data_IF_079402108472
#
_entry.id   IF_079402108472
#
_cell.length_a   1.000
_cell.length_b   1.000
_cell.length_c   1.000
_cell.angle_alpha   90.00
_cell.angle_beta   90.00
_cell.angle_gamma   90.00
#
_symmetry.space_group_name_H-M   'P 1'
#
loop_
_entity.id
_entity.type
_entity.pdbx_description
1 polymer ?
#
# COMPACT_ATOMS: atom_id res chain seq x y z
N UNK A 1 2.15 28.72 -29.60
CA UNK A 1 2.08 29.20 -27.77
C UNK A 1 1.68 27.77 -27.21
N UNK A 2 2.24 26.62 -27.52
CA UNK A 2 1.38 25.91 -26.81
C UNK A 2 2.68 24.96 -26.23
N UNK A 3 3.94 25.16 -26.66
CA UNK A 3 5.54 24.65 -25.99
C UNK A 3 5.21 25.73 -24.52
N UNK A 4 4.95 26.56 -24.18
CA UNK A 4 5.16 27.77 -23.07
C UNK A 4 3.96 27.40 -22.23
N UNK A 5 3.00 26.62 -21.63
CA UNK A 5 2.30 25.77 -21.21
C UNK A 5 2.84 24.47 -20.37
N UNK A 6 3.99 24.12 -21.51
CA UNK A 6 4.59 22.92 -20.50
C UNK A 6 5.40 23.27 -19.81
N UNK A 7 5.99 24.63 -19.58
CA UNK A 7 7.23 24.71 -18.82
C UNK A 7 7.05 25.26 -17.27
N UNK A 8 5.82 24.63 -16.78
CA UNK A 8 5.67 24.92 -15.51
C UNK A 8 5.27 24.10 -14.28
N UNK A 9 5.03 22.83 -15.02
CA UNK A 9 5.05 21.52 -13.81
C UNK A 9 6.77 21.43 -13.63
N UNK A 10 7.09 21.89 -12.16
CA UNK A 10 8.41 21.31 -11.41
C UNK A 10 8.94 20.12 -11.80
N UNK A 11 10.12 20.13 -12.78
CA UNK A 11 10.69 18.88 -12.70
C UNK A 11 10.96 18.02 -11.81
N UNK A 12 10.20 16.87 -11.21
CA UNK A 12 10.67 16.20 -10.17
C UNK A 12 12.24 16.33 -10.31
N UNK A 13 12.88 16.72 -9.69
CA UNK A 13 14.32 17.43 -9.08
C UNK A 13 14.60 16.14 -8.23
N UNK A 14 16.04 15.17 -8.28
CA UNK A 14 16.44 14.49 -7.33
C UNK A 14 17.17 15.10 -6.07
N UNK A 15 16.30 14.52 -4.84
CA UNK A 15 17.46 14.98 -3.75
C UNK A 15 18.71 14.46 -3.72
N UNK A 16 19.88 15.11 -4.04
CA UNK A 16 20.76 14.38 -3.75
C UNK A 16 21.30 14.12 -2.04
N UNK A 17 21.13 15.02 -1.12
CA UNK A 17 21.27 14.28 0.30
C UNK A 17 20.38 12.69 0.54
N UNK A 18 19.46 12.81 0.02
CA UNK A 18 18.34 11.38 -0.07
C UNK A 18 18.86 10.11 -0.62
N UNK A 19 19.58 10.88 -1.98
CA UNK A 19 20.07 9.39 -2.91
C UNK A 19 21.06 9.02 -2.17
N UNK A 20 22.67 10.09 -1.59
CA UNK A 20 23.58 9.38 -1.06
C UNK A 20 23.47 8.64 0.34
N UNK A 21 21.84 9.25 0.87
CA UNK A 21 21.56 8.39 2.43
C UNK A 21 21.32 6.97 1.88
N UNK A 22 20.73 7.32 0.84
CA UNK A 22 19.88 5.27 0.15
C UNK A 22 21.19 4.96 -0.12
N UNK A 23 22.14 5.07 -0.90
CA UNK A 23 23.14 4.45 -2.07
C UNK A 23 24.06 4.01 -0.61
N UNK A 24 24.26 4.51 0.52
CA UNK A 24 24.98 3.82 1.93
C UNK A 24 24.43 2.91 2.34
N UNK A 25 23.00 3.20 2.31
CA UNK A 25 22.41 2.34 3.41
C UNK A 25 21.67 0.74 2.70
N UNK A 26 21.02 1.20 1.34
CA UNK A 26 20.49 0.12 0.34
C UNK A 26 21.78 -0.49 -0.02
N UNK A 27 23.15 -0.10 -0.55
CA UNK A 27 23.92 -1.32 -0.88
C UNK A 27 24.60 -1.93 -0.11
N UNK A 28 24.42 -1.75 1.32
CA UNK A 28 24.68 -2.50 2.23
C UNK A 28 23.48 -3.60 2.54
N UNK A 29 22.19 -2.82 2.34
CA UNK A 29 20.93 -3.55 2.90
C UNK A 29 20.47 -4.75 1.84
N UNK A 30 21.21 -4.35 0.22
CA UNK A 30 20.05 -4.94 -0.97
C UNK A 30 21.50 -5.31 -1.64
N UNK A 31 22.65 -5.02 -1.35
CA UNK A 31 23.78 -5.40 -2.07
C UNK A 31 23.48 -5.45 -3.67
N UNK A 32 24.28 -6.61 -4.78
CA UNK A 32 24.10 -6.09 -5.98
C UNK A 32 22.55 -5.65 -6.70
N UNK A 33 21.44 -5.72 -5.77
CA UNK A 33 19.98 -5.35 -6.65
C UNK A 33 19.77 -4.39 -6.31
N UNK A 34 20.72 -3.11 -5.53
CA UNK A 34 20.79 -1.83 -5.17
C UNK A 34 20.66 -1.37 -6.62
N UNK A 35 21.48 -1.74 -7.61
CA UNK A 35 22.36 -0.95 -8.80
C UNK A 35 20.95 -0.54 -9.21
N UNK A 36 20.25 -1.84 -9.82
CA UNK A 36 18.77 -1.83 -10.56
C UNK A 36 17.92 -1.15 -9.86
N UNK A 37 17.51 -1.62 -8.88
CA UNK A 37 16.13 -0.57 -7.50
C UNK A 37 16.86 1.01 -8.04
N UNK A 38 17.69 1.08 -7.68
CA UNK A 38 18.32 2.95 -7.58
C UNK A 38 17.95 3.88 -9.31
N UNK A 39 18.13 2.85 -10.27
CA UNK A 39 18.39 2.89 -11.85
C UNK A 39 16.39 3.64 -11.92
N UNK A 40 15.38 2.58 -11.25
CA UNK A 40 14.54 2.68 -11.80
C UNK A 40 13.57 3.51 -10.64
N UNK A 41 14.02 3.67 -9.68
CA UNK A 41 13.74 4.96 -8.06
C UNK A 41 13.89 6.16 -8.72
N UNK A 42 15.40 6.73 -9.49
CA UNK A 42 15.58 7.94 -10.08
C UNK A 42 15.22 8.01 -11.36
N UNK A 43 14.73 7.06 -12.09
CA UNK A 43 13.81 6.99 -12.99
C UNK A 43 12.30 7.17 -13.55
N UNK A 44 11.50 8.70 -12.90
CA UNK A 44 10.24 8.69 -12.83
C UNK A 44 9.20 8.66 -13.95
N UNK A 45 9.73 8.57 -15.36
CA UNK A 45 9.43 8.43 -16.30
C UNK A 45 9.05 6.94 -16.93
N UNK A 46 9.83 6.26 -16.19
CA UNK A 46 9.31 4.15 -16.25
C UNK A 46 8.59 3.81 -15.17
N UNK A 47 7.79 4.45 -14.37
CA UNK A 47 7.16 4.17 -13.46
C UNK A 47 5.45 4.12 -13.86
N UNK A 48 5.11 2.81 -13.59
CA UNK A 48 4.20 2.64 -14.21
C UNK A 48 2.54 2.66 -13.36
N UNK A 49 1.21 2.79 -13.72
CA UNK A 49 0.12 2.74 -12.75
C UNK A 49 -0.63 1.54 -13.06
N UNK A 50 -0.95 0.51 -12.34
CA UNK A 50 -2.58 -0.33 -12.40
C UNK A 50 -3.52 0.40 -12.36
N UNK A 51 -4.53 -0.04 -13.35
CA UNK A 51 -6.14 0.47 -13.26
C UNK A 51 -6.49 -0.60 -12.49
N UNK A 52 -7.00 -0.08 -11.23
CA UNK A 52 -8.23 -1.01 -10.19
C UNK A 52 -9.40 -0.90 -10.99
N UNK A 53 -10.39 -1.55 -11.53
CA UNK A 53 -11.62 -1.56 -11.59
C UNK A 53 -12.72 -0.95 -10.51
N UNK A 54 -13.81 -0.19 -10.49
CA UNK A 54 -14.36 -0.12 -9.51
C UNK A 54 -16.10 -1.00 -9.83
N UNK A 55 -15.80 -1.87 -8.89
CA UNK A 55 -17.16 -3.06 -9.12
C UNK A 55 -18.35 -2.14 -8.67
N UNK A 56 -18.43 -1.03 -8.15
CA UNK A 56 -19.71 -0.45 -7.97
C UNK A 56 -20.36 0.34 -9.21
N UNK A 57 -19.18 0.68 -9.81
CA UNK A 57 -19.32 1.73 -11.09
C UNK A 57 -19.80 0.72 -12.66
N UNK A 58 -20.59 0.66 -13.28
CA UNK A 58 -20.65 0.21 -14.71
C UNK A 58 -20.24 0.77 -16.12
N UNK A 59 -19.08 0.52 -16.61
CA UNK A 59 -18.39 1.19 -17.70
C UNK A 59 -18.35 0.03 -18.09
N UNK A 60 -19.56 0.37 -19.59
CA UNK A 60 -19.74 -0.53 -20.86
C UNK A 60 -18.07 0.14 -22.18
N UNK A 61 -17.59 -0.98 -22.10
CA UNK A 61 -16.50 -0.51 -23.43
C UNK A 61 -15.09 -0.06 -22.45
N UNK A 62 -15.15 0.38 -21.10
CA UNK A 62 -13.94 0.61 -20.37
C UNK A 62 -12.66 -0.39 -20.50
N UNK A 63 -13.35 -1.74 -20.31
CA UNK A 63 -11.86 -2.86 -20.80
C UNK A 63 -11.73 -3.30 -21.86
N UNK A 64 -12.21 -2.97 -22.57
CA UNK A 64 -12.11 -3.36 -24.11
C UNK A 64 -10.67 -1.57 -24.22
N UNK A 65 -11.15 -0.64 -24.03
CA UNK A 65 -10.47 0.45 -24.32
C UNK A 65 -8.73 -0.29 -23.78
N UNK A 66 -9.01 -0.41 -22.71
CA UNK A 66 -7.90 -1.00 -21.47
C UNK A 66 -6.84 -1.85 -22.44
N UNK A 67 -7.91 -3.02 -22.46
CA UNK A 67 -6.96 -3.94 -24.06
C UNK A 67 -6.39 -3.37 -25.16
N UNK A 68 -7.26 -2.67 -26.02
CA UNK A 68 -6.58 -1.73 -26.91
C UNK A 68 -5.21 -0.40 -26.76
N UNK A 69 -5.20 -0.17 -25.39
CA UNK A 69 -4.24 0.54 -25.17
C UNK A 69 -3.11 -0.52 -24.62
N UNK A 70 -3.06 -1.78 -24.49
CA UNK A 70 -2.00 -3.36 -24.36
C UNK A 70 -1.92 -3.40 -22.54
N UNK A 71 -3.20 -2.94 -22.15
CA UNK A 71 -3.41 -3.19 -20.56
C UNK A 71 -3.62 -4.78 -20.50
N UNK A 72 -3.14 -5.50 -19.46
CA UNK A 72 -3.74 -6.84 -19.50
C UNK A 72 -4.06 -7.15 -17.68
N UNK A 73 -4.84 -8.15 -17.89
CA UNK A 73 -4.94 -8.65 -16.12
C UNK A 73 -3.03 -9.09 -15.29
N UNK A 74 -3.86 -7.85 -14.09
CA UNK A 74 -2.00 -8.00 -13.64
C UNK A 74 -2.19 -8.96 -12.18
N UNK A 75 -3.32 -10.06 -12.47
CA UNK A 75 -3.18 -11.43 -11.59
C UNK A 75 -3.89 -11.87 -12.20
N UNK A 76 -3.22 -12.96 -13.01
CA UNK A 76 -3.50 -14.70 -13.81
C UNK A 76 -4.31 -15.14 -12.72
N UNK A 77 -5.52 -15.77 -13.13
CA UNK A 77 -6.20 -16.68 -12.31
C UNK A 77 -5.62 -17.78 -11.65
N UNK A 78 -3.89 -17.71 -10.70
CA UNK A 78 -3.76 -18.64 -10.29
C UNK A 78 -3.64 -18.60 -9.00
N UNK A 79 -4.02 -17.28 -8.52
CA UNK A 79 -4.45 -16.82 -6.82
C UNK A 79 -5.47 -17.24 -6.63
N UNK A 80 -5.71 -18.36 -5.79
CA UNK A 80 -6.75 -19.28 -4.73
C UNK A 80 -7.80 -18.33 -4.24
N UNK A 81 -7.41 -17.50 -3.60
CA UNK A 81 -7.88 -16.45 -2.61
C UNK A 81 -8.38 -14.80 -3.98
N UNK A 82 -8.23 -15.11 -4.64
CA UNK A 82 -8.36 -13.43 -5.54
C UNK A 82 -10.22 -13.63 -5.75
N UNK A 83 -10.75 -12.66 -5.34
CA UNK A 83 -11.76 -12.39 -5.46
C UNK A 83 -12.24 -12.26 -7.35
N UNK A 84 -13.50 -12.96 -6.90
CA UNK A 84 -14.03 -13.03 -8.36
C UNK A 84 -14.66 -11.35 -9.09
N UNK A 85 -14.90 -10.53 -8.39
CA UNK A 85 -15.17 -9.15 -8.90
C UNK A 85 -13.70 -8.18 -9.00
N UNK A 86 -12.60 -8.81 -8.40
CA UNK A 86 -11.65 -7.96 -8.61
C UNK A 86 -10.78 -7.63 -9.39
N UNK A 87 -10.65 -6.75 -10.39
CA UNK A 87 -10.60 -6.68 -11.68
C UNK A 87 -9.55 -4.91 -11.52
N UNK A 88 -8.36 -6.04 -11.80
CA UNK A 88 -6.88 -5.10 -12.01
C UNK A 88 -6.27 -5.33 -13.05
N UNK A 89 -5.97 -4.15 -13.81
CA UNK A 89 -4.80 -3.90 -15.03
C UNK A 89 -3.58 -3.30 -15.24
N UNK A 90 -2.61 -3.35 -16.04
CA UNK A 90 -1.48 -3.47 -15.62
C UNK A 90 -1.22 -3.68 -17.29
N UNK A 91 0.06 -2.80 -17.98
CA UNK A 91 0.90 -2.30 -19.02
C UNK A 91 2.12 -2.25 -18.56
N UNK A 92 3.12 -3.18 -19.30
CA UNK A 92 4.41 -3.06 -19.20
C UNK A 92 4.83 -1.72 -19.74
N UNK A 93 4.74 -1.13 -20.71
CA UNK A 93 5.12 0.09 -21.10
C UNK A 93 4.55 1.16 -20.67
N UNK A 94 5.27 2.01 -19.91
CA UNK A 94 5.66 3.10 -19.02
C UNK A 94 4.03 3.91 -19.92
N UNK A 95 3.56 4.58 -18.73
CA UNK A 95 2.14 5.88 -19.20
C UNK A 95 1.04 5.51 -18.39
N UNK A 96 -0.03 6.74 -18.58
CA UNK A 96 -0.70 6.67 -17.72
C UNK A 96 -2.27 6.97 -17.57
N UNK A 97 -2.82 6.18 -17.88
CA UNK A 97 -4.49 6.02 -18.04
C UNK A 97 -5.23 7.17 -17.61
N UNK A 98 -5.86 8.33 -17.92
CA UNK A 98 -6.54 9.48 -17.91
C UNK A 98 -6.73 9.09 -16.25
N UNK A 99 -6.70 10.58 -15.30
CA UNK A 99 -6.92 10.62 -13.84
C UNK A 99 -8.46 11.05 -13.92
N UNK A 100 -9.38 10.15 -13.27
CA UNK A 100 -10.91 10.84 -12.79
C UNK A 100 -10.39 11.91 -11.42
N UNK A 101 -11.40 12.83 -12.09
CA UNK A 101 -11.33 13.82 -10.97
C UNK A 101 -12.57 13.37 -10.38
N UNK A 102 -12.64 13.74 -9.08
CA UNK A 102 -13.76 13.97 -7.67
C UNK A 102 -15.05 14.66 -8.09
N UNK A 103 -16.14 13.89 -8.44
CA UNK A 103 -17.32 14.72 -8.68
C UNK A 103 -18.53 14.18 -7.70
N UNK A 104 -19.21 14.96 -6.82
CA UNK A 104 -19.57 14.68 -6.19
C UNK A 104 -21.47 14.32 -6.66
N UNK A 105 -21.90 12.70 -5.97
CA UNK A 105 -22.74 11.73 -6.74
C UNK A 105 -22.46 10.88 -7.99
N UNK A 106 -21.26 11.55 -8.38
CA UNK A 106 -20.33 10.38 -9.34
C UNK A 106 -19.83 9.24 -8.84
N UNK A 107 -19.86 7.90 -9.39
CA UNK A 107 -18.80 7.07 -8.64
C UNK A 107 -17.80 7.31 -10.32
N UNK A 108 -16.49 7.19 -9.44
CA UNK A 108 -14.87 7.01 -10.21
C UNK A 108 -15.46 5.15 -10.75
N UNK A 109 -14.73 5.24 -12.31
CA UNK A 109 -14.38 3.75 -12.92
C UNK A 109 -13.35 3.18 -12.79
N UNK A 110 -12.63 3.87 -11.78
CA UNK A 110 -11.42 3.16 -11.89
C UNK A 110 -10.25 3.82 -10.73
N UNK A 111 -9.44 3.21 -10.13
CA UNK A 111 -8.42 4.02 -9.06
C UNK A 111 -7.31 3.65 -10.40
N UNK A 112 -5.95 4.89 -9.64
CA UNK A 112 -4.87 4.36 -10.71
C UNK A 112 -3.51 4.29 -9.40
N UNK A 113 -2.92 3.47 -9.16
CA UNK A 113 -2.21 3.10 -7.72
C UNK A 113 -0.97 2.39 -8.68
N UNK A 114 0.00 2.34 -7.86
CA UNK A 114 0.83 1.20 -7.86
C UNK A 114 0.67 -0.12 -7.47
N UNK A 115 0.77 -0.95 -8.26
CA UNK A 115 0.24 -2.44 -8.50
C UNK A 115 0.85 -3.23 -6.96
N UNK A 116 2.06 -2.55 -6.66
CA UNK A 116 2.31 -3.82 -5.22
C UNK A 116 1.37 -2.91 -4.27
N UNK A 117 0.84 -2.25 -4.24
CA UNK A 117 0.03 -1.79 -3.05
C UNK A 117 -1.12 -2.34 -3.13
N UNK A 118 -1.55 -3.41 -4.05
CA UNK A 118 -2.49 -4.70 -3.86
C UNK A 118 -2.17 -5.94 -3.29
N UNK A 119 -1.14 -5.75 -3.27
CA UNK A 119 -0.44 -7.38 -2.08
C UNK A 119 -0.76 -7.07 -1.04
N UNK A 120 -0.55 -6.17 0.07
CA UNK A 120 -0.86 -5.77 1.27
C UNK A 120 -2.59 -6.42 1.09
N UNK A 121 -3.65 -5.95 0.77
CA UNK A 121 -4.86 -6.19 0.23
C UNK A 121 -5.16 -7.36 0.33
N UNK A 122 -4.60 -7.67 -0.48
CA UNK A 122 -4.90 -9.80 -0.79
C UNK A 122 -4.40 -10.89 0.21
N UNK A 123 -3.12 -10.32 0.51
CA UNK A 123 -2.40 -10.74 1.43
C UNK A 123 -3.61 -11.01 3.12
N UNK A 124 -4.41 -9.72 3.29
CA UNK A 124 -5.00 -9.73 4.38
C UNK A 124 -6.63 -11.04 3.68
N UNK A 125 -6.88 -10.88 3.06
CA UNK A 125 -8.21 -12.21 2.74
C UNK A 125 -9.13 -11.74 3.27
N UNK A 126 -9.70 -10.89 3.30
CA UNK A 126 -10.74 -10.31 3.58
C UNK A 126 -11.88 -10.99 2.89
N UNK A 127 -13.06 -11.37 3.73
CA UNK A 127 -14.17 -11.51 3.46
C UNK A 127 -15.45 -11.43 3.80
N UNK A 128 -16.39 -11.04 3.18
CA UNK A 128 -17.65 -10.36 3.24
C UNK A 128 -17.83 -10.75 4.54
N UNK A 129 -18.57 -9.64 5.13
CA UNK A 129 -19.14 -9.76 6.50
C UNK A 129 -18.38 -9.50 7.76
N UNK A 130 -16.73 -9.66 7.78
CA UNK A 130 -15.99 -9.65 8.51
C UNK A 130 -15.98 -7.95 8.79
N UNK A 131 -15.50 -7.83 10.81
CA UNK A 131 -14.97 -6.69 10.93
C UNK A 131 -13.70 -5.79 10.27
N UNK A 132 -13.67 -4.43 9.95
CA UNK A 132 -12.05 -4.58 8.96
C UNK A 132 -11.75 -2.98 9.48
N UNK A 133 -9.95 -3.06 10.15
CA UNK A 133 -9.73 -1.78 10.78
C UNK A 133 -8.52 -1.58 9.46
N UNK A 134 -8.76 -0.63 8.48
CA UNK A 134 -7.56 0.08 7.69
C UNK A 134 -7.07 1.24 8.89
N UNK A 135 -6.12 1.01 9.82
CA UNK A 135 -5.13 1.87 11.12
C UNK A 135 -4.66 3.13 9.70
N UNK A 136 -3.97 3.39 8.94
CA UNK A 136 -3.67 4.40 8.31
C UNK A 136 -4.23 4.39 7.05
N UNK A 137 -5.58 5.09 6.89
CA UNK A 137 -6.25 4.77 5.45
C UNK A 137 -5.47 5.91 4.24
N UNK A 138 -5.40 7.06 4.79
CA UNK A 138 -5.15 8.09 3.74
C UNK A 138 -4.23 7.59 2.81
N UNK A 139 -4.71 7.69 1.42
CA UNK A 139 -5.17 8.58 0.72
C UNK A 139 -6.73 7.94 0.54
N UNK A 140 -6.69 6.22 0.73
CA UNK A 140 -7.71 5.59 0.64
C UNK A 140 -7.63 4.80 -0.26
N UNK A 141 -6.36 4.28 -1.30
CA UNK A 141 -6.51 3.28 -2.28
C UNK A 141 -6.34 2.11 -1.72
N UNK A 142 -5.68 1.42 -0.59
CA UNK A 142 -6.32 0.65 -0.14
C UNK A 142 -7.02 -0.04 0.25
N UNK A 143 -7.97 1.16 1.11
CA UNK A 143 -9.25 1.09 1.78
C UNK A 143 -10.47 0.86 0.47
N UNK A 144 -10.24 1.60 -0.51
CA UNK A 144 -10.73 1.46 -2.06
C UNK A 144 -10.47 -0.11 -2.35
N UNK A 145 -9.31 -0.49 -2.42
CA UNK A 145 -9.18 -2.37 -3.05
C UNK A 145 -9.81 -3.08 -2.04
N UNK A 146 -9.43 -2.97 -0.63
CA UNK A 146 -10.78 -3.66 0.27
C UNK A 146 -12.04 -3.98 -0.16
N UNK A 147 -12.26 -3.05 -0.60
CA UNK A 147 -13.61 -2.87 -1.01
C UNK A 147 -14.47 -3.18 -2.27
N UNK A 148 -13.49 -3.26 -2.99
CA UNK A 148 -12.87 -4.05 -4.76
C UNK A 148 -13.28 -5.57 -4.42
N UNK A 149 -12.61 -6.06 -3.26
CA UNK A 149 -12.14 -7.78 -3.10
C UNK A 149 -13.44 -8.15 -2.39
N UNK A 150 -14.34 -7.43 -1.15
CA UNK A 150 -15.32 -8.01 -0.09
C UNK A 150 -16.30 -6.94 0.37
N UNK A 151 -17.23 -7.41 0.93
CA UNK A 151 -18.10 -6.18 1.43
C UNK A 151 -17.68 -6.49 3.10
N UNK A 152 -17.14 -5.89 3.61
CA UNK A 152 -17.01 -5.76 5.13
C UNK A 152 -18.18 -5.57 6.15
N UNK A 153 -18.90 -5.86 7.30
CA UNK A 153 -19.71 -5.70 7.77
C UNK A 153 -19.78 -4.49 8.16
N UNK A 154 -18.15 -4.10 9.03
CA UNK A 154 -17.71 -2.94 9.50
C UNK A 154 -16.83 -2.41 9.06
N UNK A 155 -16.10 -1.61 8.35
CA UNK A 155 -15.34 -0.81 8.07
C UNK A 155 -14.99 0.44 8.46
N UNK A 156 -13.84 0.54 9.28
CA UNK A 156 -13.13 1.41 10.13
C UNK A 156 -12.02 1.52 9.19
N UNK A 157 -12.29 2.97 8.59
CA UNK A 157 -11.01 3.91 7.94
C UNK A 157 -10.45 4.66 8.70
N UNK A 158 -9.03 4.79 9.53
CA UNK A 158 -8.58 5.77 10.30
C UNK A 158 -7.22 6.46 9.58
N UNK A 159 -7.55 7.77 9.83
CA UNK A 159 -6.30 8.60 9.61
C UNK A 159 -6.25 9.84 10.31
N UNK A 160 -4.95 9.80 10.75
CA UNK A 160 -4.54 11.23 12.01
C UNK A 160 -3.96 12.37 11.47
N UNK A 161 -3.74 12.22 10.49
CA UNK A 161 -3.63 14.09 9.55
C UNK A 161 -4.90 14.25 8.83
N UNK A 162 -5.32 15.87 9.40
CA UNK A 162 -6.57 16.02 8.99
C UNK A 162 -6.45 16.51 7.44
N UNK A 163 -5.63 16.90 6.77
CA UNK A 163 -5.29 16.80 5.32
C UNK A 163 -5.91 15.77 4.57
N UNK A 164 -4.99 14.61 5.42
CA UNK A 164 -5.11 13.37 4.51
C UNK A 164 -6.41 12.38 4.44
N UNK A 165 -6.97 12.99 5.65
CA UNK A 165 -8.26 12.67 6.42
C UNK A 165 -9.50 13.13 5.30
N UNK A 166 -9.39 14.66 4.66
CA UNK A 166 -9.99 14.95 4.11
C UNK A 166 -10.19 14.31 1.99
N UNK A 167 -8.67 13.87 1.93
CA UNK A 167 -8.78 13.33 1.32
C UNK A 167 -8.84 11.74 0.71
N UNK A 168 -8.95 11.28 2.02
CA UNK A 168 -9.33 9.89 2.37
C UNK A 168 -11.10 9.80 2.27
N UNK A 169 -11.61 10.96 3.09
CA UNK A 169 -13.27 10.96 2.69
C UNK A 169 -13.68 11.25 1.01
N UNK A 170 -13.08 12.16 0.83
CA UNK A 170 -13.47 12.24 -1.07
C UNK A 170 -12.83 11.29 -1.75
N UNK A 171 -12.07 10.03 -1.23
CA UNK A 171 -11.47 9.28 -2.01
C UNK A 171 -13.05 8.04 -2.05
N UNK A 172 -13.38 8.02 -0.81
CA UNK A 172 -14.53 7.00 -0.25
C UNK A 172 -16.03 7.32 -0.82
N UNK A 173 -16.17 8.50 -1.18
CA UNK A 173 -17.33 9.11 -1.69
C UNK A 173 -17.04 8.74 -3.17
N UNK A 174 -15.78 9.24 -4.05
CA UNK A 174 -15.71 8.99 -4.90
C UNK A 174 -15.80 7.87 -6.01
N UNK A 175 -15.51 6.45 -4.63
CA UNK A 175 -15.80 5.14 -5.57
C UNK A 175 -17.01 4.10 -4.71
N UNK A 176 -17.46 4.33 -3.68
CA UNK A 176 -18.28 3.40 -2.69
C UNK A 176 -19.74 4.59 -2.69
N UNK A 177 -20.76 3.24 -3.24
CA UNK A 177 -21.95 3.96 -2.81
C UNK A 177 -23.05 4.21 -1.53
N UNK A 178 -24.60 5.04 -1.57
CA UNK A 178 -24.77 5.50 -0.50
C UNK A 178 -25.08 4.11 0.44
N UNK A 179 -25.33 2.76 -0.39
CA UNK A 179 -25.61 1.32 0.37
C UNK A 179 -24.31 1.26 1.52
N UNK A 180 -23.20 1.49 0.76
CA UNK A 180 -22.21 0.76 1.29
C UNK A 180 -21.38 1.94 2.01
N UNK A 181 -21.25 3.17 2.26
CA UNK A 181 -21.66 3.76 3.14
C UNK A 181 -21.66 3.81 4.65
N UNK A 182 -22.53 3.43 5.02
CA UNK A 182 -22.99 2.95 5.88
C UNK A 182 -22.08 2.31 7.03
N UNK A 183 -21.63 1.25 6.00
CA UNK A 183 -20.62 0.13 6.55
C UNK A 183 -19.50 0.92 7.04
N UNK A 184 -18.78 2.29 6.50
CA UNK A 184 -17.99 2.48 6.36
C UNK A 184 -17.80 3.13 7.56
N UNK A 185 -17.07 3.74 8.66
CA UNK A 185 -16.46 4.90 9.26
C UNK A 185 -15.10 5.41 9.32
N UNK A 186 -15.32 6.62 8.47
CA UNK A 186 -13.81 7.31 9.24
C UNK A 186 -13.29 8.14 10.25
N UNK A 187 -12.29 8.19 10.53
CA UNK A 187 -12.23 8.16 12.03
C UNK A 187 -10.56 9.58 11.98
N UNK A 188 -10.36 10.27 12.47
CA UNK A 188 -9.48 10.87 12.95
C UNK A 188 -8.48 11.11 14.28
N UNK A 189 -8.05 9.45 14.66
CA UNK A 189 -7.72 9.02 15.93
C UNK A 189 -6.27 9.09 15.91
N UNK A 190 -5.72 9.01 17.15
CA UNK A 190 -3.99 8.29 17.29
C UNK A 190 -4.02 6.88 16.90
N UNK A 191 -3.78 6.26 15.76
CA UNK A 191 -4.11 5.08 15.47
C UNK A 191 -2.85 4.12 16.76
N UNK A 192 -2.43 4.69 17.54
CA UNK A 192 -1.47 3.73 18.73
C UNK A 192 -2.57 3.57 19.66
N UNK A 193 -3.53 4.40 19.98
CA UNK A 193 -5.17 4.38 20.93
C UNK A 193 -5.89 3.52 20.49
N UNK A 194 -5.87 2.75 19.41
CA UNK A 194 -7.16 2.07 18.65
C UNK A 194 -7.24 0.90 19.51
N UNK A 195 -6.03 0.46 19.64
CA UNK A 195 -6.17 -1.02 20.46
C UNK A 195 -7.15 -1.18 21.93
N UNK A 196 -6.74 0.35 22.54
CA UNK A 196 -7.19 0.84 24.02
C UNK A 196 -8.73 0.52 23.66
N UNK A 197 -9.45 1.30 23.04
CA UNK A 197 -10.43 1.96 22.46
C UNK A 197 -11.62 0.76 21.75
N UNK A 198 -10.61 0.00 21.52
CA UNK A 198 -11.64 -1.08 20.30
C UNK A 198 -11.04 -2.72 20.72
N UNK A 199 -10.48 -3.07 21.77
CA UNK A 199 -9.44 -4.00 21.78
C UNK A 199 -10.47 -5.51 21.55
N UNK A 200 -10.05 -6.61 20.69
CA UNK A 200 -10.25 -7.69 19.96
C UNK A 200 -11.75 -7.38 19.43
N UNK A 201 -12.11 -5.69 18.77
CA UNK A 201 -13.21 -6.25 17.97
C UNK A 201 -13.04 -6.68 16.12
N UNK A 202 -11.41 -6.29 15.81
CA UNK A 202 -11.54 -6.76 14.42
C UNK A 202 -11.24 -8.15 14.03
N UNK A 203 -11.49 -8.30 12.97
CA UNK A 203 -11.40 -9.51 12.41
C UNK A 203 -10.01 -9.92 11.29
N UNK A 204 -9.67 -8.64 10.57
CA UNK A 204 -9.15 -8.06 9.98
C UNK A 204 -8.66 -6.57 10.09
N UNK A 205 -7.10 -6.74 10.13
CA UNK A 205 -6.40 -5.41 10.35
C UNK A 205 -5.39 -4.86 9.59
N UNK A 206 -5.35 -3.99 8.52
CA UNK A 206 -4.08 -3.55 7.52
C UNK A 206 -3.01 -2.19 8.38
N UNK A 207 -2.16 -2.42 8.29
CA UNK A 207 -1.75 -1.32 9.28
C UNK A 207 -0.50 -0.87 8.18
N UNK A 208 -0.73 -0.42 6.83
CA UNK A 208 -0.47 0.52 5.92
C UNK A 208 0.56 1.57 6.34
N UNK A 209 1.85 1.35 7.27
CA UNK A 209 2.14 2.50 7.63
C UNK A 209 2.70 3.59 7.16
N UNK A 210 2.92 4.75 8.22
CA UNK A 210 3.74 5.79 7.85
C UNK A 210 4.98 5.86 7.63
N UNK A 211 5.72 5.78 6.31
CA UNK A 211 7.00 5.16 6.53
C UNK A 211 8.46 5.99 5.70
N UNK A 212 9.17 6.08 5.13
CA UNK A 212 10.00 6.66 4.49
C UNK A 212 9.97 7.22 2.79
N UNK A 213 9.04 6.18 2.21
CA UNK A 213 8.19 6.28 1.19
C UNK A 213 9.18 6.85 0.07
N UNK A 214 10.22 5.93 -0.42
CA UNK A 214 11.40 6.36 -0.91
C UNK A 214 11.00 6.89 -2.32
N UNK A 215 10.11 6.55 -2.86
CA UNK A 215 10.24 7.12 -4.25
C UNK A 215 9.51 8.80 -4.34
N UNK A 216 8.73 8.94 -2.77
CA UNK A 216 8.32 10.38 -2.83
C UNK A 216 9.33 11.16 -1.84
N UNK A 217 10.26 10.73 -0.82
CA UNK A 217 11.36 11.34 -0.45
C UNK A 217 12.60 11.81 -1.33
N UNK A 218 12.90 10.66 -2.39
CA UNK A 218 13.58 11.03 -3.61
C UNK A 218 13.60 12.54 -4.07
N UNK A 219 12.15 12.76 -4.26
CA UNK A 219 12.19 13.93 -5.24
C UNK A 219 11.47 15.31 -4.85
N UNK A 220 12.28 15.54 -3.18
CA UNK A 220 11.84 16.62 -2.02
C UNK A 220 12.43 17.70 -2.76
N UNK A 221 12.04 18.34 -2.50
CA UNK A 221 12.24 19.69 -3.77
C UNK A 221 13.05 20.93 -2.42
N UNK A 222 12.65 20.53 -1.24
CA UNK A 222 13.69 21.10 -0.48
C UNK A 222 15.05 20.48 0.81
N UNK A 223 15.87 20.51 -0.15
CA UNK A 223 16.93 19.60 1.09
C UNK A 223 17.23 19.64 2.34
N UNK A 224 16.41 21.08 2.94
CA UNK A 224 16.76 21.06 3.91
C UNK A 224 15.87 20.17 5.19
N UNK A 225 14.87 20.22 4.67
CA UNK A 225 13.23 19.56 5.00
C UNK A 225 13.88 18.12 4.68
N UNK A 226 14.56 17.70 3.38
CA UNK A 226 14.77 16.17 2.98
C UNK A 226 16.33 16.06 4.55
N UNK A 227 16.85 16.57 5.24
CA UNK A 227 17.77 16.41 6.18
C UNK A 227 17.28 16.16 7.41
N UNK A 228 15.99 16.69 7.81
CA UNK A 228 15.11 16.57 9.15
C UNK A 228 14.80 15.47 9.04
N UNK A 229 13.85 15.03 7.80
CA UNK A 229 13.56 13.83 7.77
C UNK A 229 14.14 12.72 7.65
N UNK A 230 15.19 12.70 7.33
CA UNK A 230 16.56 11.59 7.13
C UNK A 230 16.61 11.69 9.31
N UNK A 231 16.88 12.71 9.41
CA UNK A 231 17.54 12.96 10.90
C UNK A 231 16.76 12.09 11.45
N UNK A 232 14.83 12.47 11.22
CA UNK A 232 14.33 11.15 12.06
C UNK A 232 13.31 10.26 11.87
N UNK A 233 14.01 9.78 10.52
CA UNK A 233 13.70 8.37 10.30
C UNK A 233 14.07 7.27 11.25
N UNK A 234 14.86 7.49 11.92
CA UNK A 234 14.52 6.44 13.44
C UNK A 234 13.22 6.36 14.09
N UNK A 235 12.73 7.44 13.90
CA UNK A 235 11.47 7.88 14.95
C UNK A 235 10.45 7.07 13.95
N UNK A 236 10.43 6.92 13.09
CA UNK A 236 9.30 6.03 11.81
C UNK A 236 9.42 4.72 12.80
N UNK A 237 10.35 3.86 13.01
CA UNK A 237 10.61 2.46 13.11
C UNK A 237 10.02 2.82 14.40
N UNK A 238 9.67 3.04 15.21
CA UNK A 238 8.93 3.48 17.12
C UNK A 238 8.05 3.52 16.55
N UNK A 239 7.72 4.78 15.76
CA UNK A 239 6.05 5.04 15.90
C UNK A 239 5.27 3.84 14.91
N UNK A 240 6.27 3.13 13.93
CA UNK A 240 5.29 1.81 13.03
C UNK A 240 5.17 0.76 14.51
N UNK A 241 5.69 0.28 15.22
CA UNK A 241 6.18 -0.83 16.33
C UNK A 241 4.95 -0.34 17.08
N UNK A 242 4.61 1.15 17.56
CA UNK A 242 3.48 1.30 18.70
C UNK A 242 1.90 1.33 17.41
N UNK A 243 2.10 1.56 17.00
CA UNK A 243 0.88 1.22 15.42
C UNK A 243 0.39 -0.09 15.24
N UNK A 244 1.64 -0.91 15.34
CA UNK A 244 1.63 -2.20 14.77
C UNK A 244 1.30 -3.29 16.13
N UNK A 245 1.73 -2.50 17.56
CA UNK A 245 0.86 -3.28 18.90
C UNK A 245 -0.21 -2.57 18.80
N UNK A 246 -0.62 -1.72 18.56
CA UNK A 246 -1.99 -1.08 18.89
C UNK A 246 -2.71 -1.89 18.34
N UNK A 247 -2.75 -2.35 16.67
CA UNK A 247 -3.24 -3.32 16.02
C UNK A 247 -3.25 -4.73 16.59
N UNK A 248 -2.46 -5.12 16.99
CA UNK A 248 -2.85 -6.72 17.47
C UNK A 248 -3.62 -6.80 18.69
N UNK A 249 -3.34 -5.50 19.17
CA UNK A 249 -4.22 -5.40 20.74
C UNK A 249 -5.64 -5.58 20.15
N UNK A 250 -6.02 -4.62 18.98
CA UNK A 250 -7.32 -4.12 18.48
C UNK A 250 -7.80 -5.58 17.37
N UNK A 251 -7.16 -6.83 17.22
CA UNK A 251 -7.18 -7.42 16.28
C UNK A 251 -7.89 -8.64 17.52
N UNK A 252 -8.84 -8.88 17.03
CA UNK A 252 -9.75 -10.67 17.79
C UNK A 252 -8.58 -11.68 17.58
N UNK A 253 -8.94 -12.31 18.56
CA UNK A 253 -8.67 -13.63 18.74
C UNK A 253 -8.30 -15.06 17.53
N UNK A 254 -7.52 -14.85 16.90
CA UNK A 254 -8.28 -15.89 15.41
C UNK A 254 -7.87 -14.67 14.25
N UNK A 255 -7.84 -13.58 14.39
CA UNK A 255 -8.13 -12.71 13.38
C UNK A 255 -6.52 -12.20 12.71
N UNK A 256 -6.63 -11.83 11.50
CA UNK A 256 -5.70 -11.67 10.74
C UNK A 256 -5.24 -10.43 10.12
N UNK A 257 -3.53 -10.00 10.43
CA UNK A 257 -3.02 -8.65 10.29
C UNK A 257 -2.09 -9.26 9.19
N UNK A 258 -2.39 -7.50 8.75
CA UNK A 258 -1.06 -7.17 7.06
C UNK A 258 -1.02 -5.91 7.61
N UNK A 259 1.07 -5.68 8.09
CA UNK A 259 1.95 -4.68 8.06
C UNK A 259 2.12 -4.59 6.98
N UNK A 260 2.30 -3.14 6.20
CA UNK A 260 3.08 -2.75 4.86
C UNK A 260 3.61 -1.36 5.06
N UNK A 261 4.40 -1.66 4.21
CA UNK A 261 5.36 0.10 4.09
C UNK A 261 5.89 0.11 2.62
N UNK A 262 6.16 1.66 2.42
CA UNK A 262 6.36 1.66 0.96
C UNK A 262 8.08 2.04 1.11
N UNK A 263 8.33 1.48 1.54
CA UNK A 263 10.27 1.41 1.66
C UNK A 263 10.84 0.23 1.64
N UNK A 264 12.44 0.77 1.58
CA UNK A 264 13.28 -0.66 1.36
C UNK A 264 13.77 -0.78 2.62
N UNK A 265 13.89 0.10 3.45
CA UNK A 265 14.37 0.03 4.49
C UNK A 265 14.08 -1.14 5.81
N UNK A 266 15.09 -1.97 6.08
CA UNK A 266 15.03 -2.86 7.17
C UNK A 266 14.40 -2.76 8.01
N UNK A 267 14.99 -1.43 8.60
CA UNK A 267 14.74 -0.86 9.84
C UNK A 267 13.14 -0.30 10.18
N UNK A 268 12.86 0.02 9.17
CA UNK A 268 11.26 0.10 8.93
C UNK A 268 10.55 -1.10 8.18
N UNK A 269 11.09 -2.60 8.84
CA UNK A 269 10.28 -3.26 7.93
C UNK A 269 10.30 -4.58 9.07
N UNK A 270 11.49 -5.83 8.44
CA UNK A 270 11.52 -6.80 9.09
C UNK A 270 12.28 -6.70 10.56
N UNK A 271 12.65 -5.75 11.01
CA UNK A 271 13.24 -5.10 12.05
C UNK A 271 11.82 -5.04 13.16
N UNK A 272 10.37 -3.86 12.65
CA UNK A 272 9.61 -4.12 13.44
C UNK A 272 8.83 -5.01 13.44
N UNK A 273 8.90 -6.14 12.49
CA UNK A 273 7.99 -7.40 12.84
C UNK A 273 9.20 -8.27 13.66
N UNK A 274 10.31 -8.24 13.64
CA UNK A 274 10.76 -9.04 14.58
C UNK A 274 10.26 -8.90 16.28
N UNK A 275 10.84 -6.91 16.41
CA UNK A 275 10.33 -6.37 17.67
C UNK A 275 8.90 -7.04 17.79
N UNK A 276 7.75 -7.09 17.05
CA UNK A 276 6.70 -7.01 17.26
C UNK A 276 6.51 -9.01 17.73
N UNK A 277 6.68 -9.94 16.48
CA UNK A 277 6.99 -11.09 17.65
C UNK A 277 7.62 -11.57 18.35
N UNK A 278 8.62 -11.07 19.23
CA UNK A 278 9.33 -10.93 20.46
C UNK A 278 8.73 -10.37 21.83
N UNK A 279 8.21 -9.24 21.29
CA UNK A 279 7.11 -8.51 22.24
C UNK A 279 5.72 -9.31 22.43
N UNK A 280 4.91 -9.62 21.26
CA UNK A 280 3.43 -10.06 21.53
C UNK A 280 3.73 -11.64 21.14
N UNK A 281 3.46 -12.57 22.60
CA UNK A 281 3.50 -13.73 22.79
C UNK A 281 2.23 -14.21 22.00
N UNK A 282 1.36 -13.94 21.78
CA UNK A 282 -0.03 -13.96 21.18
C UNK A 282 -0.50 -13.79 19.59
N UNK A 283 1.04 -13.75 18.92
CA UNK A 283 0.91 -13.56 17.30
C UNK A 283 1.82 -14.49 16.60
N UNK A 284 1.43 -14.71 15.78
CA UNK A 284 2.59 -15.82 14.80
C UNK A 284 2.44 -15.08 13.56
N UNK A 285 3.54 -15.55 12.88
CA UNK A 285 3.81 -14.60 11.11
C UNK A 285 3.26 -16.12 10.76
N UNK A 286 2.82 -15.41 9.46
CA UNK A 286 2.04 -16.12 8.85
C UNK A 286 2.64 -16.58 7.09
N UNK A 287 2.52 -17.89 6.43
CA UNK A 287 3.20 -17.52 5.64
C UNK A 287 2.34 -17.20 4.29
N UNK A 288 3.28 -16.40 3.28
CA UNK A 288 2.65 -15.57 2.34
C UNK A 288 3.85 -15.86 0.82
N UNK A 289 4.86 -16.67 1.24
CA UNK A 289 5.69 -17.32 -0.05
C UNK A 289 4.63 -17.58 -1.28
N UNK A 290 3.49 -18.51 -1.21
CA UNK A 290 2.57 -18.85 -2.03
C UNK A 290 2.01 -17.33 -2.89
N UNK A 291 1.74 -16.77 -2.16
CA UNK A 291 1.35 -15.29 -3.02
C UNK A 291 2.85 -14.80 -3.90
N UNK A 292 3.44 -15.11 -3.25
CA UNK A 292 4.97 -14.21 -4.52
C UNK A 292 5.24 -15.24 -5.55
N UNK A 293 5.30 -16.40 -4.92
CA UNK A 293 4.96 -17.60 -6.48
C UNK A 293 3.93 -17.34 -7.53
N UNK A 294 2.64 -17.13 -6.64
CA UNK A 294 1.48 -16.96 -7.90
C UNK A 294 1.76 -15.66 -8.74
N UNK A 295 2.52 -14.52 -8.14
CA UNK A 295 2.11 -13.01 -9.09
C UNK A 295 4.14 -12.86 -9.26
N UNK A 296 4.83 -13.42 -9.12
CA UNK A 296 6.50 -13.55 -9.59
C UNK A 296 6.67 -13.21 -11.20
N UNK A 297 5.47 -13.06 -12.14
CA UNK A 297 5.45 -13.00 -13.28
C UNK A 297 5.54 -11.28 -13.68
N UNK A 298 4.50 -10.87 -12.97
CA UNK A 298 4.32 -9.45 -12.46
C UNK A 298 4.94 -8.71 -11.73
N UNK A 299 5.48 -9.17 -10.47
CA UNK A 299 6.68 -8.54 -9.18
C UNK A 299 7.88 -9.08 -9.00
N UNK A 300 9.01 -8.36 -9.02
CA UNK A 300 9.85 -8.80 -8.71
C UNK A 300 10.24 -8.99 -7.15
N UNK A 301 10.68 -9.31 -6.33
CA UNK A 301 10.82 -9.88 -4.89
C UNK A 301 12.63 -9.73 -4.69
N UNK A 302 12.97 -9.49 -3.47
CA UNK A 302 14.36 -9.66 -2.81
C UNK A 302 13.77 -10.98 -2.17
N UNK A 303 14.82 -11.40 -2.49
CA UNK A 303 15.24 -13.03 -2.11
C UNK A 303 15.89 -13.27 -0.49
N UNK A 304 15.77 -14.46 0.09
CA UNK A 304 16.06 -14.44 0.97
C UNK A 304 15.51 -14.17 2.42
N UNK A 305 14.15 -13.42 2.40
CA UNK A 305 13.64 -13.26 3.58
C UNK A 305 12.85 -14.18 3.85
N UNK A 306 12.24 -13.97 5.27
CA UNK A 306 11.77 -14.81 5.85
C UNK A 306 9.80 -14.97 5.07
N UNK A 307 9.61 -16.62 5.22
CA UNK A 307 8.48 -16.79 4.62
C UNK A 307 7.05 -15.92 4.42
N UNK A 308 6.99 -15.27 5.95
CA UNK A 308 5.96 -14.49 6.10
C UNK A 308 5.80 -12.98 5.64
N UNK A 309 7.32 -12.69 4.91
CA UNK A 309 7.61 -11.58 4.59
C UNK A 309 8.28 -11.21 2.86
N UNK A 310 7.30 -9.94 2.14
CA UNK A 310 8.02 -10.31 0.78
C UNK A 310 8.24 -8.40 0.82
N UNK A 311 9.48 -8.40 0.34
CA UNK A 311 9.89 -7.31 -0.56
C UNK A 311 9.66 -7.00 -2.16
N UNK A 312 8.97 -6.23 -2.46
CA UNK A 312 8.88 -5.96 -4.10
C UNK A 312 9.93 -4.82 -4.35
N UNK A 313 10.50 -5.85 -5.24
CA UNK A 313 11.92 -4.36 -5.68
C UNK A 313 11.38 -3.54 -6.99
N UNK A 314 11.11 -2.40 -7.09
CA UNK A 314 11.44 -2.24 -8.60
C UNK A 314 12.48 -2.44 -9.60
N UNK A 315 12.38 -3.04 -10.69
CA UNK A 315 12.47 -3.28 -11.32
C UNK A 315 12.19 -2.37 -12.95
N UNK A 316 13.10 -2.70 -13.99
CA UNK A 316 13.12 -2.12 -15.18
C UNK A 316 11.65 -3.33 -16.27
N UNK A 317 10.69 -2.67 -16.48
CA UNK A 317 9.34 -2.89 -17.06
C UNK A 317 8.23 -3.66 -16.13
N UNK A 318 9.22 -3.53 -14.84
CA UNK A 318 8.09 -3.90 -13.60
C UNK A 318 8.38 -2.91 -12.59
N UNK A 319 8.09 -1.52 -12.74
CA UNK A 319 8.47 -0.77 -12.05
C UNK A 319 7.61 -0.33 -10.98
N UNK A 320 6.81 -1.79 -10.22
CA UNK A 320 6.30 -1.78 -9.24
C UNK A 320 7.14 -1.17 -7.50
N UNK A 321 6.09 -1.39 -6.72
CA UNK A 321 6.68 -1.03 -5.32
C UNK A 321 7.81 0.43 -4.98
N UNK A 322 8.57 0.29 -3.97
CA UNK A 322 9.15 -0.58 -2.98
C UNK A 322 7.75 -0.84 -2.60
N UNK A 323 7.32 -2.10 -2.16
CA UNK A 323 6.35 -2.68 -0.98
C UNK A 323 7.12 -3.98 -0.33
N UNK A 324 6.76 -3.40 0.89
CA UNK A 324 7.04 -4.37 2.08
C UNK A 324 5.77 -5.01 2.35
N UNK A 325 5.47 -6.19 2.81
CA UNK A 325 4.31 -7.23 3.25
C UNK A 325 4.48 -7.83 4.56
N UNK A 326 4.06 -7.74 5.61
CA UNK A 326 4.13 -8.96 6.61
C UNK A 326 2.74 -9.45 7.06
N UNK A 327 2.24 -10.90 6.99
CA UNK A 327 1.16 -11.14 7.59
C UNK A 327 1.42 -12.31 8.72
N UNK A 328 0.25 -11.65 9.46
CA UNK A 328 0.69 -11.89 11.09
C UNK A 328 -0.73 -12.31 11.67
N UNK A 329 -1.00 -13.49 12.37
CA UNK A 329 -2.37 -13.69 12.83
C UNK A 329 -2.24 -14.11 14.49
N UNK A 330 -3.56 -13.55 15.06
CA UNK A 330 -2.67 -13.45 16.42
C UNK A 330 -4.17 -14.93 17.20
N UNK A 331 -3.34 -15.47 18.01
CA UNK A 331 -3.41 -16.52 18.43
C UNK A 331 -4.61 -16.43 19.93
N UNK A 332 -5.36 -17.62 19.90
CA UNK A 332 -5.97 -17.34 21.24
C UNK A 332 -4.95 -17.68 22.44
N UNK A 333 -4.96 -17.04 23.04
CA UNK A 333 -4.17 -17.16 24.81
C UNK A 333 -5.17 -18.46 25.26
N UNK A 334 -4.30 -19.55 25.20
CA UNK A 334 -4.06 -20.99 25.58
C UNK A 334 -4.66 -20.84 27.45
#
# INVERSE_FOLDING_TARGET
NLEKKAKGKLQKRICQVVLDHFEKQYTAELGDAWSSVRDVLTSPWCWQHAVLLNRFSQSPGLESSLAEQGYHHAFPTALPYLPTAFRCYTRTAPGRFPAQKHQPGRLKEYYLLNAASLLPVLALEVKDGEDVLDLCAAPGGKSVAILQCACPGHFHCNEYDDLRSRWLEQTIESFIPDPFLKLVTVSKLDGRQIGDLQPEFYDKVLVDAPCSNDRSWLFSADPQQAVLRLMQRKELSSLQFQLLRSAVQALRPGGSLVYSTCTLSRAENSDVISLILSSCRNVMPVDISGMARGVSQEFTFLSGMQQHELLVLPEKGRAWGPMYVAKLKKVSSS
#
